data_IF_741289669607
#
_entry.id   IF_741289669607
#
_cell.length_a   1.000
_cell.length_b   1.000
_cell.length_c   1.000
_cell.angle_alpha   90.00
_cell.angle_beta   90.00
_cell.angle_gamma   90.00
#
_symmetry.space_group_name_H-M   'P 1'
#
loop_
_entity.id
_entity.type
_entity.pdbx_description
1 polymer ?
#
# COMPACT_ATOMS: atom_id res chain seq x y z
N UNK A 1 13.28 -34.19 0.85
CA UNK A 1 12.12 -33.78 1.91
C UNK A 1 11.78 -32.27 1.19
N UNK A 2 10.98 -32.37 0.38
CA UNK A 2 10.61 -30.73 0.24
C UNK A 2 9.27 -30.49 0.68
N UNK A 3 9.79 -28.80 1.59
CA UNK A 3 9.02 -28.53 2.62
C UNK A 3 7.72 -27.62 1.55
N UNK A 4 6.53 -28.48 2.82
CA UNK A 4 5.30 -27.74 2.46
C UNK A 4 5.46 -26.32 2.16
N UNK A 5 5.12 -25.39 1.45
CA UNK A 5 5.01 -24.13 1.02
C UNK A 5 3.49 -23.97 1.42
N UNK A 6 2.90 -22.57 2.03
CA UNK A 6 2.10 -22.52 2.12
C UNK A 6 1.42 -21.31 0.78
N UNK A 7 0.43 -21.94 -0.06
CA UNK A 7 -0.23 -21.12 -1.04
C UNK A 7 -0.80 -19.77 -0.57
N UNK A 8 -0.45 -18.90 -1.19
CA UNK A 8 -0.58 -17.53 -1.10
C UNK A 8 -1.83 -17.36 -2.12
N UNK A 9 -3.23 -17.86 -2.40
CA UNK A 9 -4.24 -17.53 -3.00
C UNK A 9 -3.95 -16.01 -3.62
N UNK A 10 -3.69 -15.05 -4.39
CA UNK A 10 -4.03 -14.09 -4.88
C UNK A 10 -4.87 -13.82 -5.67
N UNK A 11 -6.21 -13.46 -5.02
CA UNK A 11 -7.56 -12.95 -5.05
C UNK A 11 -7.05 -11.83 -5.98
N UNK A 12 -7.16 -11.78 -7.27
CA UNK A 12 -6.97 -10.22 -8.29
C UNK A 12 -8.30 -9.53 -7.87
N UNK A 13 -7.99 -8.59 -7.46
CA UNK A 13 -8.79 -7.38 -7.45
C UNK A 13 -8.61 -6.88 -9.13
N UNK A 14 -9.47 -7.40 -9.78
CA UNK A 14 -9.88 -6.35 -11.07
C UNK A 14 -10.09 -5.06 -10.70
N UNK A 15 -9.33 -4.08 -10.84
CA UNK A 15 -9.61 -2.47 -10.84
C UNK A 15 -10.13 -2.69 -12.43
N UNK A 16 -10.86 -1.74 -12.66
CA UNK A 16 -11.77 -1.45 -14.39
C UNK A 16 -10.77 -0.26 -14.64
N UNK A 17 -10.39 -0.21 -15.19
CA UNK A 17 -9.39 0.47 -16.33
C UNK A 17 -10.77 1.26 -17.07
N UNK A 18 -11.39 2.26 -17.23
CA UNK A 18 -12.09 2.71 -17.74
C UNK A 18 -11.46 3.32 -19.40
N UNK A 19 -11.41 2.69 -20.36
CA UNK A 19 -10.62 3.53 -21.62
C UNK A 19 -11.22 4.63 -22.26
N UNK A 20 -10.86 5.55 -22.25
CA UNK A 20 -11.83 6.13 -23.18
C UNK A 20 -10.85 6.87 -24.26
N UNK A 21 -11.37 6.06 -25.77
CA UNK A 21 -10.27 6.51 -27.37
C UNK A 21 -10.49 8.18 -27.42
N UNK A 22 -9.54 8.29 -28.30
CA UNK A 22 -9.39 10.13 -28.60
C UNK A 22 -10.52 9.88 -29.88
N UNK A 23 -11.12 11.49 -29.85
CA UNK A 23 -12.08 11.48 -31.46
C UNK A 23 -11.53 13.15 -30.91
N UNK A 24 -10.93 13.89 -32.40
CA UNK A 24 -11.00 14.89 -33.19
C UNK A 24 -11.91 15.70 -33.37
N UNK A 25 -12.14 16.76 -32.38
CA UNK A 25 -13.33 17.81 -33.16
C UNK A 25 -13.33 18.41 -32.40
N UNK A 26 -12.68 19.95 -31.81
CA UNK A 26 -13.56 21.15 -31.89
C UNK A 26 -14.49 21.92 -31.13
N UNK A 27 -14.46 22.88 -30.62
CA UNK A 27 -15.14 23.86 -29.84
C UNK A 27 -15.81 23.79 -28.53
N UNK A 28 -15.65 24.29 -27.70
CA UNK A 28 -16.47 25.45 -26.77
C UNK A 28 -17.04 25.16 -25.59
N UNK A 29 -16.50 25.11 -24.71
CA UNK A 29 -17.29 25.76 -23.28
C UNK A 29 -18.09 24.62 -22.18
N UNK A 30 -17.48 24.52 -20.66
CA UNK A 30 -18.58 24.54 -19.52
C UNK A 30 -18.61 23.02 -19.16
N UNK A 31 -17.92 22.61 -18.26
CA UNK A 31 -18.50 21.36 -17.10
C UNK A 31 -17.49 20.53 -16.82
N UNK A 32 -16.30 21.04 -15.83
CA UNK A 32 -15.45 20.34 -15.44
C UNK A 32 -15.70 19.68 -14.52
N UNK A 33 -15.54 18.29 -13.97
CA UNK A 33 -15.07 17.30 -13.04
C UNK A 33 -15.00 16.15 -13.40
N UNK A 34 -13.03 16.59 -13.12
CA UNK A 34 -11.30 15.40 -13.69
C UNK A 34 -11.30 15.55 -11.97
N UNK A 35 -11.35 14.72 -11.55
CA UNK A 35 -10.27 13.66 -10.74
C UNK A 35 -9.65 14.64 -9.48
N UNK A 36 -10.44 15.76 -9.03
CA UNK A 36 -9.34 16.58 -8.32
C UNK A 36 -10.37 16.30 -6.98
N UNK A 37 -11.41 15.88 -6.61
CA UNK A 37 -12.34 15.51 -5.91
C UNK A 37 -11.51 14.55 -4.66
N UNK A 38 -10.77 13.29 -5.13
CA UNK A 38 -10.07 12.24 -4.25
C UNK A 38 -8.45 12.36 -3.51
N UNK A 39 -7.95 13.70 -3.67
CA UNK A 39 -6.74 14.28 -2.79
C UNK A 39 -6.83 15.31 -2.62
N UNK A 40 -7.59 15.63 -1.27
CA UNK A 40 -7.61 16.64 -0.60
C UNK A 40 -5.72 17.31 -0.32
N UNK A 41 -5.31 17.98 -1.32
CA UNK A 41 -4.34 18.44 -1.66
C UNK A 41 -4.38 20.32 -1.46
N UNK A 42 -4.18 20.54 0.06
CA UNK A 42 -4.02 21.73 -0.07
C UNK A 42 -2.50 21.98 0.12
N UNK A 43 -1.63 22.40 -0.47
CA UNK A 43 -0.41 23.47 -1.01
C UNK A 43 -0.07 23.50 -2.79
N UNK A 44 0.19 24.77 -3.29
CA UNK A 44 0.89 24.66 -4.44
C UNK A 44 2.07 24.05 -4.04
N UNK A 45 2.99 23.46 -3.78
CA UNK A 45 4.27 23.42 -3.72
C UNK A 45 4.20 21.55 -4.14
N UNK A 46 3.65 21.02 -4.12
CA UNK A 46 3.30 19.61 -4.79
C UNK A 46 3.28 19.46 -6.47
N UNK A 47 2.93 20.19 -6.88
CA UNK A 47 2.96 20.25 -8.63
C UNK A 47 4.11 20.07 -9.22
N UNK A 48 5.37 20.52 -8.59
CA UNK A 48 6.55 20.24 -9.03
C UNK A 48 6.88 18.81 -9.28
N UNK A 49 6.88 18.11 -8.01
CA UNK A 49 7.30 17.17 -7.69
C UNK A 49 6.67 16.16 -8.51
N UNK A 50 5.09 16.18 -8.46
CA UNK A 50 4.25 15.42 -9.73
C UNK A 50 4.49 15.62 -11.18
N UNK A 51 4.76 16.74 -11.30
CA UNK A 51 5.31 16.65 -12.54
C UNK A 51 6.94 16.45 -12.85
N UNK A 52 7.58 16.47 -11.88
CA UNK A 52 8.84 15.25 -12.16
C UNK A 52 8.58 14.06 -11.89
N UNK A 53 7.82 13.62 -11.53
CA UNK A 53 7.55 11.96 -10.94
C UNK A 53 6.93 11.61 -12.24
N UNK A 54 6.09 12.48 -13.18
CA UNK A 54 5.35 12.08 -14.21
C UNK A 54 6.62 12.19 -15.57
N UNK A 55 7.35 12.85 -15.88
CA UNK A 55 8.60 12.46 -16.30
C UNK A 55 9.00 11.75 -16.61
N UNK A 56 9.61 11.08 -15.02
CA UNK A 56 10.24 10.10 -14.76
C UNK A 56 9.20 8.56 -15.25
N UNK A 57 8.12 8.65 -15.10
CA UNK A 57 7.44 7.72 -15.49
C UNK A 57 7.10 7.18 -16.89
N UNK A 58 7.10 8.47 -17.67
CA UNK A 58 6.68 8.95 -19.05
C UNK A 58 8.11 8.13 -19.65
N UNK A 59 9.55 8.36 -19.53
CA UNK A 59 10.77 7.66 -19.73
C UNK A 59 10.91 5.94 -19.80
N UNK A 60 9.64 5.53 -18.77
CA UNK A 60 10.08 4.15 -17.62
C UNK A 60 8.50 3.61 -19.04
N UNK A 61 7.35 4.30 -19.56
CA UNK A 61 6.29 3.55 -19.87
C UNK A 61 7.08 3.63 -21.83
N UNK A 62 7.57 4.41 -22.36
CA UNK A 62 7.92 3.96 -23.44
C UNK A 62 8.71 2.98 -24.11
N UNK A 63 9.47 2.39 -22.81
CA UNK A 63 9.85 1.58 -23.00
C UNK A 63 9.23 -0.22 -22.42
N UNK A 64 7.95 -0.09 -22.03
CA UNK A 64 7.20 -0.63 -21.22
C UNK A 64 5.92 -1.31 -21.68
N UNK A 65 5.63 -1.00 -23.03
CA UNK A 65 4.74 -1.32 -24.11
C UNK A 65 4.64 -2.85 -24.34
N UNK A 66 5.73 -4.20 -23.54
CA UNK A 66 5.52 -5.57 -23.85
C UNK A 66 5.32 -6.44 -22.31
N UNK A 67 4.70 -6.10 -21.51
CA UNK A 67 4.42 -7.23 -20.50
C UNK A 67 2.87 -6.45 -19.52
N UNK A 68 2.01 -7.71 -19.60
CA UNK A 68 0.53 -7.74 -18.88
C UNK A 68 0.96 -8.07 -17.44
N UNK A 69 0.13 -6.76 -16.93
CA UNK A 69 0.39 -6.69 -15.36
C UNK A 69 -0.39 -7.99 -14.48
N UNK A 70 1.26 -8.51 -13.84
CA UNK A 70 0.90 -8.47 -11.91
C UNK A 70 2.58 -9.09 -11.80
N UNK A 71 2.97 -8.61 -10.59
CA UNK A 71 4.18 -8.44 -10.30
C UNK A 71 5.51 -9.68 -10.37
N UNK A 72 5.48 -10.45 -11.18
CA UNK A 72 5.74 -11.43 -11.61
C UNK A 72 7.18 -11.18 -13.07
N UNK A 73 8.30 -11.61 -13.11
CA UNK A 73 9.51 -11.57 -14.46
C UNK A 73 9.30 -12.52 -14.91
N UNK A 74 8.40 -12.74 -16.08
CA UNK A 74 8.86 -13.82 -17.14
C UNK A 74 10.30 -13.71 -17.68
N UNK A 75 11.16 -14.61 -16.87
CA UNK A 75 12.64 -14.96 -17.48
C UNK A 75 12.28 -16.20 -18.26
N UNK A 76 12.88 -16.31 -19.70
CA UNK A 76 13.47 -17.74 -19.63
C UNK A 76 14.53 -18.08 -19.03
N UNK A 77 14.37 -19.01 -18.20
CA UNK A 77 15.20 -19.68 -16.70
C UNK A 77 16.71 -19.58 -17.36
N UNK A 78 16.49 -20.25 -18.61
CA UNK A 78 18.07 -20.35 -19.54
C UNK A 78 19.39 -19.32 -19.93
N UNK A 79 18.27 -18.14 -20.18
CA UNK A 79 18.89 -16.84 -20.97
C UNK A 79 19.98 -16.11 -20.06
N UNK A 80 20.87 -16.06 -20.90
CA UNK A 80 22.50 -15.49 -20.99
C UNK A 80 21.55 -13.85 -20.01
N UNK A 81 21.08 -13.55 -20.15
CA UNK A 81 20.27 -12.46 -19.67
C UNK A 81 20.09 -12.37 -18.15
N UNK A 82 19.59 -13.89 -17.69
CA UNK A 82 18.98 -13.75 -16.48
C UNK A 82 20.20 -13.26 -15.44
N UNK A 83 19.47 -12.35 -14.02
CA UNK A 83 20.30 -11.42 -12.84
C UNK A 83 19.34 -12.24 -11.88
N UNK A 84 19.64 -12.17 -10.80
CA UNK A 84 19.57 -12.81 -9.32
C UNK A 84 19.96 -11.53 -8.16
N UNK A 85 18.69 -11.44 -7.08
CA UNK A 85 19.38 -10.04 -5.97
C UNK A 85 20.41 -11.38 -5.36
N UNK A 86 21.77 -11.32 -5.18
CA UNK A 86 22.71 -11.99 -4.03
C UNK A 86 22.47 -11.06 -2.45
N UNK A 87 21.26 -10.94 -2.18
CA UNK A 87 20.62 -9.98 -0.18
C UNK A 87 20.43 -11.00 0.64
N UNK A 88 20.80 -10.46 1.79
CA UNK A 88 19.99 -10.84 2.85
C UNK A 88 18.61 -10.70 2.70
N UNK A 89 18.56 -9.26 2.25
CA UNK A 89 16.72 -8.42 2.58
C UNK A 89 16.29 -7.74 1.66
N UNK A 90 17.27 -6.98 1.19
CA UNK A 90 16.72 -6.07 -0.31
C UNK A 90 18.11 -5.73 -0.52
N UNK A 91 17.86 -5.39 -2.19
CA UNK A 91 18.95 -4.35 -2.89
C UNK A 91 17.98 -3.24 -3.37
N UNK A 92 18.89 -1.91 -3.67
CA UNK A 92 18.59 -0.82 -4.17
C UNK A 92 18.43 -0.72 -5.42
N UNK A 93 17.23 -0.34 -6.26
CA UNK A 93 17.66 -0.32 -7.78
C UNK A 93 17.50 1.43 -7.84
N UNK A 94 18.63 1.99 -8.55
CA UNK A 94 18.52 2.93 -8.94
C UNK A 94 18.06 3.94 -10.03
N UNK A 95 18.19 4.88 -10.36
CA UNK A 95 17.33 5.40 -11.77
C UNK A 95 18.69 5.83 -12.49
N UNK A 96 20.01 5.86 -11.51
CA UNK A 96 21.22 5.99 -12.73
C UNK A 96 22.60 5.22 -12.33
N UNK A 97 22.92 4.49 -12.38
CA UNK A 97 24.61 3.71 -12.20
C UNK A 97 25.82 4.42 -10.41
N UNK A 98 24.89 4.83 -9.88
CA UNK A 98 25.67 5.60 -8.98
C UNK A 98 24.89 5.83 -7.52
N UNK A 99 26.04 5.44 -5.98
CA UNK A 99 25.32 4.81 -5.24
C UNK A 99 24.07 6.71 -4.51
N UNK A 100 24.29 7.28 -5.27
CA UNK A 100 23.77 9.00 -4.31
C UNK A 100 22.55 9.26 -5.58
N UNK A 101 22.01 8.43 -6.63
CA UNK A 101 20.76 8.52 -7.72
C UNK A 101 19.71 7.81 -6.96
N UNK A 102 18.31 8.27 -7.44
CA UNK A 102 17.76 8.06 -7.00
C UNK A 102 17.05 6.98 -6.71
N UNK A 103 16.47 6.39 -5.88
CA UNK A 103 15.46 5.10 -6.11
C UNK A 103 14.44 4.83 -6.18
N UNK A 104 14.97 3.65 -7.81
CA UNK A 104 14.05 3.46 -8.57
C UNK A 104 12.30 2.05 -7.94
N UNK A 105 13.46 1.39 -7.38
CA UNK A 105 12.75 0.53 -6.42
C UNK A 105 13.96 -0.39 -5.25
N UNK A 106 12.76 -1.45 -5.39
CA UNK A 106 13.70 -2.68 -4.57
C UNK A 106 13.98 -3.96 -5.33
N UNK A 107 15.04 -4.69 -5.30
CA UNK A 107 14.82 -6.59 -5.59
C UNK A 107 14.95 -6.82 -4.06
N UNK A 108 13.70 -7.64 -3.78
CA UNK A 108 14.36 -8.34 -2.53
C UNK A 108 15.29 -9.52 -2.97
N UNK A 109 15.06 -10.41 -1.53
CA UNK A 109 16.26 -11.74 -1.85
C UNK A 109 15.33 -12.83 -2.48
N UNK A 110 16.44 -13.56 -3.31
CA UNK A 110 15.97 -14.34 -4.93
C UNK A 110 14.95 -13.95 -5.78
N UNK A 111 14.60 -12.07 -5.57
CA UNK A 111 14.17 -12.23 -6.72
C UNK A 111 14.74 -11.88 -7.92
N UNK A 112 14.69 -11.83 -9.19
CA UNK A 112 15.10 -12.19 -10.40
C UNK A 112 14.81 -11.27 -11.20
N UNK A 113 15.44 -11.26 -12.55
CA UNK A 113 15.22 -10.52 -13.74
C UNK A 113 16.27 -10.71 -14.90
N UNK A 114 15.88 -9.93 -15.88
CA UNK A 114 16.71 -9.78 -16.98
C UNK A 114 17.74 -8.01 -17.05
N UNK A 115 18.61 -8.74 -17.54
CA UNK A 115 20.01 -7.69 -18.04
C UNK A 115 19.52 -6.55 -18.86
N UNK A 116 19.51 -5.54 -18.92
CA UNK A 116 19.27 -4.96 -20.13
C UNK A 116 21.02 -3.75 -20.58
N UNK A 117 21.61 -3.43 -19.53
CA UNK A 117 22.74 -3.03 -19.89
C UNK A 117 23.73 -3.48 -18.32
N UNK A 118 25.20 -3.30 -19.34
CA UNK A 118 26.19 -3.63 -18.32
C UNK A 118 27.09 -2.12 -18.10
N UNK A 119 27.50 -1.54 -17.41
CA UNK A 119 28.57 -0.88 -17.18
C UNK A 119 29.32 -0.44 -16.02
N UNK A 120 30.24 -0.51 -16.01
CA UNK A 120 31.61 0.11 -14.70
C UNK A 120 30.46 -0.06 -13.19
N UNK A 121 30.43 -1.71 -13.32
CA UNK A 121 30.27 -2.28 -12.26
C UNK A 121 28.66 -2.15 -11.60
N UNK A 122 27.70 -1.99 -12.67
CA UNK A 122 26.52 -1.55 -12.24
C UNK A 122 25.59 -2.49 -13.37
N UNK A 123 24.68 -2.80 -13.48
CA UNK A 123 24.01 -3.89 -13.69
C UNK A 123 22.79 -3.33 -14.22
N UNK A 124 21.71 -2.11 -15.06
CA UNK A 124 20.57 -1.85 -15.66
C UNK A 124 20.25 -3.14 -15.89
N UNK A 125 18.47 -3.50 -14.70
CA UNK A 125 17.68 -4.84 -14.84
C UNK A 125 16.63 -4.34 -15.14
N UNK A 126 15.59 -5.48 -15.76
CA UNK A 126 14.25 -5.48 -15.59
C UNK A 126 14.06 -6.63 -14.51
N UNK A 127 12.83 -6.32 -13.44
CA UNK A 127 12.27 -7.25 -12.89
C UNK A 127 11.00 -6.77 -12.88
N UNK A 128 10.28 -7.48 -13.22
CA UNK A 128 8.85 -7.55 -13.27
C UNK A 128 8.51 -5.46 -13.98
N UNK A 129 7.52 -4.52 -13.45
CA UNK A 129 7.59 -3.37 -13.72
C UNK A 129 8.73 -2.64 -13.14
N UNK A 130 10.02 -2.70 -12.43
CA UNK A 130 10.86 -2.10 -12.08
C UNK A 130 12.52 -2.51 -12.82
N UNK A 131 12.40 -1.30 -13.35
CA UNK A 131 13.74 -0.66 -14.21
C UNK A 131 14.55 -0.18 -13.84
N UNK A 132 15.76 -0.33 -13.50
CA UNK A 132 16.85 0.32 -13.27
C UNK A 132 18.38 -0.45 -13.11
N UNK A 133 19.39 0.68 -12.10
CA UNK A 133 20.29 0.10 -12.05
C UNK A 133 20.54 -0.43 -10.82
N UNK A 134 21.34 -1.32 -10.32
CA UNK A 134 21.77 -2.41 -9.35
C UNK A 134 23.14 -2.42 -9.72
N UNK A 135 23.63 -2.85 -8.48
CA UNK A 135 25.25 -3.13 -7.55
C UNK A 135 25.47 -3.99 -8.18
N UNK A 136 26.58 -4.25 -8.70
CA UNK A 136 27.48 -5.50 -9.20
C UNK A 136 27.66 -6.75 -8.31
N UNK A 137 27.82 -6.04 -6.91
CA UNK A 137 28.35 -6.72 -5.63
C UNK A 137 27.08 -7.59 -5.53
N UNK A 138 26.18 -7.05 -5.19
CA UNK A 138 24.81 -7.78 -5.05
C UNK A 138 23.93 -8.42 -5.81
N UNK A 139 24.41 -9.06 -7.32
CA UNK A 139 23.81 -9.57 -8.12
C UNK A 139 24.50 -10.74 -8.31
N UNK A 140 23.73 -12.21 -8.80
CA UNK A 140 24.70 -13.02 -9.16
C UNK A 140 24.43 -12.77 -10.39
N UNK A 141 25.30 -13.63 -11.23
CA UNK A 141 24.90 -13.75 -13.01
C UNK A 141 25.42 -15.34 -13.31
N UNK A 142 24.77 -15.68 -14.86
CA UNK A 142 25.36 -16.81 -15.29
C UNK A 142 24.89 -18.29 -14.75
N UNK A 143 26.02 -18.92 -14.06
CA UNK A 143 25.66 -20.11 -13.72
C UNK A 143 24.67 -20.03 -12.18
N UNK A 144 25.60 -19.18 -11.61
CA UNK A 144 25.08 -18.92 -10.12
C UNK A 144 23.80 -18.45 -10.19
N UNK A 145 23.65 -17.40 -10.89
CA UNK A 145 21.80 -16.99 -11.15
C UNK A 145 20.85 -18.23 -11.84
N UNK A 146 21.70 -19.31 -12.40
CA UNK A 146 20.69 -20.08 -13.30
C UNK A 146 20.50 -21.24 -12.01
N UNK A 147 21.52 -21.57 -11.45
CA UNK A 147 21.79 -22.35 -9.81
C UNK A 147 20.18 -21.66 -8.70
N UNK A 148 20.40 -20.52 -8.44
CA UNK A 148 19.48 -19.76 -7.61
C UNK A 148 18.43 -19.65 -8.16
N UNK A 149 18.32 -19.68 -9.13
CA UNK A 149 16.70 -19.34 -10.41
C UNK A 149 16.16 -20.73 -10.09
N UNK A 150 16.52 -21.61 -10.33
CA UNK A 150 16.04 -23.37 -10.41
C UNK A 150 15.27 -23.73 -8.57
N UNK A 151 16.56 -23.03 -7.72
CA UNK A 151 15.81 -23.13 -6.27
C UNK A 151 14.74 -22.61 -5.99
N UNK A 152 14.07 -21.04 -6.57
CA UNK A 152 13.39 -20.68 -6.05
C UNK A 152 12.12 -20.15 -6.89
N UNK A 153 12.44 -20.28 -8.32
CA UNK A 153 11.55 -20.05 -9.46
C UNK A 153 10.77 -21.13 -9.34
N UNK A 154 9.27 -20.48 -10.12
CA UNK A 154 8.72 -21.76 -10.36
C UNK A 154 8.53 -22.09 -11.87
N UNK A 155 7.91 -23.07 -11.95
CA UNK A 155 7.51 -23.40 -13.54
C UNK A 155 6.01 -23.44 -13.62
N UNK A 156 5.12 -22.50 -14.49
CA UNK A 156 3.91 -22.74 -15.03
C UNK A 156 3.22 -22.53 -15.95
N UNK A 157 2.06 -22.97 -16.34
CA UNK A 157 1.32 -23.00 -17.59
C UNK A 157 0.59 -22.20 -17.61
N UNK A 158 0.74 -21.43 -18.78
CA UNK A 158 -0.40 -20.60 -19.15
C UNK A 158 -1.27 -20.98 -20.34
N UNK A 159 -2.69 -21.34 -20.58
CA UNK A 159 -3.67 -21.74 -20.80
C UNK A 159 -3.89 -21.18 -22.54
N UNK A 160 -3.61 -21.90 -23.56
CA UNK A 160 -3.73 -21.39 -25.03
C UNK A 160 -5.52 -21.51 -25.62
N UNK A 161 -6.35 -22.30 -24.97
CA UNK A 161 -7.36 -22.43 -25.78
C UNK A 161 -8.43 -22.22 -24.58
N UNK A 162 -9.44 -21.70 -25.38
CA UNK A 162 -10.54 -20.90 -24.09
C UNK A 162 -11.41 -22.00 -23.31
N UNK A 163 -11.60 -23.35 -23.43
CA UNK A 163 -11.62 -24.01 -22.66
C UNK A 163 -10.61 -25.26 -22.52
N UNK A 164 -10.12 -25.72 -20.95
CA UNK A 164 -8.98 -26.86 -20.20
C UNK A 164 -9.50 -27.44 -19.09
N UNK A 165 -10.06 -28.29 -19.69
CA UNK A 165 -10.59 -29.18 -18.36
C UNK A 165 -8.96 -29.69 -17.38
N UNK A 166 -9.25 -29.42 -16.07
CA UNK A 166 -7.62 -29.66 -14.90
C UNK A 166 -8.67 -30.85 -15.15
N UNK A 167 -7.91 -32.59 -14.83
CA UNK A 167 -8.61 -33.59 -14.49
C UNK A 167 -7.62 -34.20 -13.22
N UNK A 168 -8.60 -35.33 -12.91
CA UNK A 168 -8.06 -35.99 -11.75
C UNK A 168 -6.78 -37.00 -12.03
N UNK A 169 -6.52 -37.21 -13.07
CA UNK A 169 -5.64 -38.48 -13.48
C UNK A 169 -5.35 -37.56 -15.10
N UNK A 170 -3.86 -38.42 -15.10
CA UNK A 170 -3.07 -37.90 -16.52
C UNK A 170 -4.10 -38.77 -17.98
N UNK A 171 -5.57 -38.77 -17.72
CA UNK A 171 -6.29 -39.60 -19.21
C UNK A 171 -7.29 -38.22 -19.57
N UNK A 172 -7.82 -38.85 -20.62
CA UNK A 172 -8.97 -38.12 -20.80
C UNK A 172 -10.37 -38.32 -20.25
N UNK A 173 -10.32 -39.61 -19.74
CA UNK A 173 -11.40 -40.88 -19.89
C UNK A 173 -11.53 -40.01 -17.90
N UNK A 174 -10.35 -39.78 -17.47
CA UNK A 174 -11.11 -39.24 -15.77
C UNK A 174 -11.70 -38.43 -15.66
N UNK A 175 -12.08 -38.21 -14.45
CA UNK A 175 -13.10 -37.21 -13.83
C UNK A 175 -12.20 -35.61 -13.53
N UNK A 176 -13.06 -34.73 -14.07
CA UNK A 176 -12.49 -32.90 -14.15
C UNK A 176 -13.23 -32.72 -12.57
N UNK A 177 -11.52 -31.83 -12.67
CA UNK A 177 -11.59 -31.18 -11.24
C UNK A 177 -12.09 -29.47 -11.27
N UNK A 178 -12.06 -29.02 -12.63
CA UNK A 178 -12.50 -27.99 -12.78
C UNK A 178 -12.25 -27.78 -14.30
N UNK A 179 -12.72 -26.25 -14.42
CA UNK A 179 -12.26 -25.89 -16.49
C UNK A 179 -11.58 -24.82 -16.03
N UNK A 180 -10.06 -24.07 -16.61
CA UNK A 180 -9.48 -23.34 -16.44
C UNK A 180 -9.73 -22.62 -18.00
N UNK A 181 -9.64 -21.51 -18.41
CA UNK A 181 -9.67 -20.88 -19.45
C UNK A 181 -8.60 -20.02 -20.13
N UNK A 182 -8.45 -19.31 -21.25
CA UNK A 182 -7.31 -19.05 -22.26
C UNK A 182 -6.74 -17.87 -21.64
N UNK A 183 -5.44 -18.18 -20.81
CA UNK A 183 -4.86 -17.10 -20.38
C UNK A 183 -4.69 -17.47 -18.39
N UNK A 184 -5.50 -18.18 -18.10
CA UNK A 184 -5.08 -18.80 -16.99
C UNK A 184 -3.81 -19.39 -16.85
N UNK A 185 -3.09 -19.17 -15.71
CA UNK A 185 -2.08 -19.98 -15.20
C UNK A 185 -2.39 -20.52 -13.96
N UNK A 186 -1.13 -21.66 -13.63
CA UNK A 186 -1.21 -23.14 -13.01
C UNK A 186 0.17 -23.21 -12.47
N UNK A 187 0.50 -23.48 -11.67
CA UNK A 187 2.07 -24.01 -11.17
C UNK A 187 2.19 -25.55 -11.63
N UNK A 188 3.67 -25.05 -12.24
CA UNK A 188 3.72 -26.92 -12.74
C UNK A 188 4.27 -27.74 -11.79
N UNK A 189 4.12 -28.78 -10.88
CA UNK A 189 4.45 -29.72 -10.52
C UNK A 189 5.07 -30.72 -10.92
N UNK A 190 4.95 -31.16 -12.36
CA UNK A 190 5.88 -31.91 -13.00
C UNK A 190 5.36 -32.37 -14.71
N UNK A 191 6.13 -32.08 -15.42
CA UNK A 191 5.92 -32.40 -17.08
C UNK A 191 6.14 -34.12 -17.06
N UNK A 192 5.27 -34.78 -17.44
CA UNK A 192 4.99 -36.57 -16.97
C UNK A 192 5.76 -36.93 -18.57
N UNK A 193 6.54 -36.13 -20.01
CA UNK A 193 6.87 -36.04 -20.75
C UNK A 193 6.06 -37.51 -21.56
N UNK A 194 4.26 -37.52 -21.48
CA UNK A 194 3.61 -38.00 -21.95
C UNK A 194 2.41 -37.06 -22.31
N UNK A 195 2.64 -35.98 -22.67
CA UNK A 195 1.56 -34.95 -23.24
C UNK A 195 0.68 -34.84 -22.18
N UNK A 196 1.04 -34.70 -20.92
CA UNK A 196 0.32 -34.39 -19.55
C UNK A 196 1.39 -33.87 -18.90
N UNK A 197 0.94 -32.98 -17.56
CA UNK A 197 1.55 -32.00 -16.96
C UNK A 197 0.59 -31.72 -15.72
N UNK A 198 1.61 -32.12 -14.43
CA UNK A 198 0.62 -32.48 -13.22
C UNK A 198 0.65 -31.01 -12.94
N UNK A 199 -0.06 -30.25 -12.15
CA UNK A 199 -0.20 -28.61 -11.67
C UNK A 199 -1.17 -28.78 -10.41
N UNK A 200 -0.61 -27.56 -9.63
CA UNK A 200 -1.53 -27.35 -8.15
C UNK A 200 -2.98 -26.34 -8.91
N UNK A 201 -3.75 -27.34 -8.36
CA UNK A 201 -5.07 -26.46 -8.46
C UNK A 201 -6.08 -27.23 -7.42
N UNK A 202 -6.39 -25.77 -6.56
CA UNK A 202 -7.36 -26.05 -5.74
C UNK A 202 -6.88 -26.61 -4.08
N UNK A 203 -5.23 -26.22 -3.99
CA UNK A 203 -4.62 -27.13 -3.20
C UNK A 203 -4.27 -28.67 -3.27
N UNK A 204 -4.63 -28.82 -4.85
CA UNK A 204 -4.47 -30.42 -4.89
C UNK A 204 -3.96 -30.36 -6.52
N UNK A 205 -3.33 -31.89 -6.46
CA UNK A 205 -2.49 -32.26 -7.90
C UNK A 205 -3.86 -32.69 -8.72
N UNK A 206 -3.47 -31.58 -10.23
CA UNK A 206 -4.37 -31.92 -10.67
C UNK A 206 -3.35 -32.03 -12.62
N UNK A 207 -3.71 -32.54 -13.33
CA UNK A 207 -3.60 -32.72 -14.80
C UNK A 207 -3.91 -32.10 -16.29
N UNK A 208 -3.35 -31.43 -16.93
CA UNK A 208 -3.47 -30.91 -17.85
C UNK A 208 -3.14 -31.23 -19.13
N UNK A 209 -3.65 -30.81 -20.30
CA UNK A 209 -2.61 -31.58 -21.49
C UNK A 209 -1.71 -30.30 -22.23
N UNK A 210 -0.76 -31.19 -22.08
CA UNK A 210 0.95 -30.01 -22.71
C UNK A 210 0.57 -29.44 -23.65
N UNK A 211 -0.29 -30.13 -24.69
CA UNK A 211 -0.33 -29.25 -26.37
C UNK A 211 -1.64 -28.00 -25.94
N UNK A 212 -2.40 -27.56 -25.17
CA UNK A 212 -3.28 -26.76 -24.43
C UNK A 212 -2.66 -25.78 -23.78
N UNK A 213 -1.60 -25.57 -23.54
CA UNK A 213 -0.91 -24.30 -22.59
C UNK A 213 0.74 -24.30 -23.18
N UNK A 214 1.28 -22.69 -22.98
CA UNK A 214 2.37 -23.08 -22.68
C UNK A 214 2.91 -23.11 -21.61
N UNK A 215 4.23 -23.08 -21.07
CA UNK A 215 5.49 -23.56 -20.09
C UNK A 215 5.74 -22.12 -19.89
N UNK A 216 5.91 -21.56 -18.94
CA UNK A 216 6.68 -20.41 -18.65
C UNK A 216 7.57 -20.63 -17.37
N UNK A 217 8.96 -19.80 -17.15
CA UNK A 217 9.21 -19.91 -15.69
C UNK A 217 9.56 -18.73 -15.43
N UNK A 218 8.91 -18.31 -13.84
CA UNK A 218 8.52 -17.12 -13.40
C UNK A 218 9.76 -17.31 -11.97
N UNK A 219 10.30 -16.11 -11.57
CA UNK A 219 10.40 -14.97 -10.83
C UNK A 219 9.86 -14.54 -10.18
N UNK A 220 9.94 -13.76 -8.70
CA UNK A 220 9.84 -13.14 -8.08
C UNK A 220 10.69 -12.24 -8.41
N UNK A 221 9.57 -10.64 -8.60
CA UNK A 221 10.00 -9.67 -9.45
C UNK A 221 10.29 -8.44 -8.08
N UNK A 222 10.89 -7.63 -8.53
CA UNK A 222 11.30 -6.33 -7.73
C UNK A 222 10.41 -5.66 -7.76
N UNK A 223 10.00 -4.66 -6.51
CA UNK A 223 8.77 -3.82 -6.14
C UNK A 223 9.54 -2.55 -6.89
N UNK A 224 8.58 -1.65 -7.07
CA UNK A 224 8.83 -0.01 -7.46
C UNK A 224 8.75 0.69 -6.52
N UNK A 225 9.78 1.72 -6.18
CA UNK A 225 9.27 2.70 -4.85
C UNK A 225 8.08 3.20 -4.85
N UNK A 226 7.00 3.42 -5.85
CA UNK A 226 5.54 3.88 -6.19
C UNK A 226 4.55 2.80 -5.39
N UNK A 227 4.73 2.01 -5.81
CA UNK A 227 4.42 0.29 -5.35
C UNK A 227 4.41 0.36 -3.70
N UNK A 228 5.43 0.37 -3.48
CA UNK A 228 6.08 0.37 -2.45
C UNK A 228 5.34 1.27 -1.53
N UNK A 229 5.43 2.63 -1.67
CA UNK A 229 4.85 4.19 -1.05
C UNK A 229 2.90 3.71 -1.01
N UNK A 230 2.57 3.05 -1.94
CA UNK A 230 1.12 2.98 -2.11
C UNK A 230 0.57 1.96 -1.20
N UNK A 231 1.56 0.91 -0.95
CA UNK A 231 1.33 -0.35 -0.15
C UNK A 231 1.07 0.01 1.41
N UNK A 232 2.42 0.91 1.78
CA UNK A 232 2.60 1.88 3.08
C UNK A 232 1.58 2.65 3.61
N UNK A 233 1.15 3.61 2.38
CA UNK A 233 0.02 4.39 2.82
C UNK A 233 -1.36 3.57 3.63
N UNK A 234 -1.52 2.55 2.19
CA UNK A 234 -2.75 1.94 2.64
C UNK A 234 -2.65 0.54 3.51
N UNK A 235 -2.17 0.55 4.09
CA UNK A 235 -1.42 -0.15 5.19
C UNK A 235 -2.05 0.73 6.25
N UNK A 236 -0.91 2.06 6.43
CA UNK A 236 -1.38 3.14 7.53
C UNK A 236 -2.71 3.52 7.72
N UNK A 237 -3.71 3.68 6.80
CA UNK A 237 -4.80 4.36 6.59
C UNK A 237 -5.75 2.72 7.32
N UNK A 238 -5.46 1.46 6.93
CA UNK A 238 -6.41 0.81 7.24
C UNK A 238 -6.25 0.46 8.83
N UNK A 239 -4.62 0.62 9.31
CA UNK A 239 -4.04 0.34 11.11
C UNK A 239 -5.11 1.52 11.28
N UNK A 240 -5.34 2.56 10.63
CA UNK A 240 -5.62 4.04 11.77
C UNK A 240 -7.49 3.68 11.66
N UNK A 241 -7.48 3.23 10.75
CA UNK A 241 -9.19 3.11 10.61
C UNK A 241 -9.78 1.86 11.72
N UNK A 242 -9.00 0.51 11.62
CA UNK A 242 -8.87 -0.63 13.07
C UNK A 242 -8.66 0.11 14.03
N UNK A 243 -8.01 0.72 14.58
CA UNK A 243 -7.54 1.48 15.95
C UNK A 243 -8.75 2.63 16.30
N UNK A 244 -9.34 3.30 15.58
CA UNK A 244 -10.52 4.09 15.48
C UNK A 244 -11.73 3.61 15.91
N UNK A 245 -11.96 2.41 15.22
CA UNK A 245 -13.01 1.36 15.36
C UNK A 245 -12.77 0.82 16.64
N UNK A 246 -11.92 0.43 16.91
CA UNK A 246 -11.09 -0.40 18.69
C UNK A 246 -12.07 0.56 19.37
N UNK A 247 -11.36 1.97 19.73
CA UNK A 247 -11.75 2.94 20.32
C UNK A 247 -13.54 3.46 20.32
N UNK A 248 -13.86 3.21 19.21
CA UNK A 248 -15.83 3.30 18.86
C UNK A 248 -16.14 2.18 19.99
N UNK A 249 -15.76 0.39 20.14
CA UNK A 249 -16.10 -0.13 20.09
C UNK A 249 -15.96 -0.35 21.55
N UNK A 250 -14.99 0.12 22.19
CA UNK A 250 -14.64 0.18 23.85
C UNK A 250 -15.79 1.27 24.36
N UNK A 251 -15.96 2.11 23.40
CA UNK A 251 -17.09 3.53 24.03
C UNK A 251 -16.72 3.95 25.76
N UNK A 252 -15.58 3.63 26.00
CA UNK A 252 -14.83 4.77 26.93
C UNK A 252 -14.98 6.36 26.77
N UNK A 253 -15.76 7.35 26.97
CA UNK A 253 -15.70 8.40 26.46
C UNK A 253 -15.26 9.55 27.18
N UNK A 254 -14.70 8.79 28.51
CA UNK A 254 -14.06 9.79 29.68
C UNK A 254 -12.22 9.13 28.84
N UNK A 255 -12.16 8.23 28.55
CA UNK A 255 -10.96 7.68 28.33
C UNK A 255 -10.31 8.62 26.94
N UNK A 256 -11.78 8.29 25.78
CA UNK A 256 -11.90 9.01 24.55
C UNK A 256 -11.53 10.62 24.75
N UNK A 257 -11.94 11.52 25.81
CA UNK A 257 -12.01 12.68 26.14
C UNK A 257 -10.36 13.11 26.46
N UNK A 258 -10.08 12.08 27.53
CA UNK A 258 -8.28 12.09 28.04
C UNK A 258 -7.65 12.15 27.15
N UNK A 259 -7.82 10.93 26.44
CA UNK A 259 -6.44 10.73 25.37
C UNK A 259 -6.65 11.79 24.47
N UNK A 260 -7.81 12.93 23.66
CA UNK A 260 -7.78 14.27 22.78
C UNK A 260 -6.52 15.24 23.59
N UNK A 261 -7.06 15.10 25.12
CA UNK A 261 -7.03 16.57 26.16
C UNK A 261 -5.35 16.32 26.38
N UNK A 262 -5.12 14.89 26.19
CA UNK A 262 -3.11 14.46 26.32
C UNK A 262 -2.64 15.03 24.87
N UNK A 263 -3.33 14.79 23.62
CA UNK A 263 -3.00 14.98 22.46
C UNK A 263 -2.98 16.96 22.59
N UNK A 264 -3.83 17.60 22.49
CA UNK A 264 -3.90 18.92 22.18
C UNK A 264 -3.42 19.43 23.33
N UNK A 265 -3.66 19.00 24.54
CA UNK A 265 -2.68 20.20 25.66
C UNK A 265 -1.97 19.53 26.77
N UNK A 266 -1.70 18.37 26.68
CA UNK A 266 -0.80 17.57 27.74
C UNK A 266 0.37 18.56 28.64
N UNK A 267 0.63 19.23 28.29
CA UNK A 267 1.58 19.99 28.04
C UNK A 267 1.06 21.24 28.85
N UNK A 268 -0.30 21.54 29.01
CA UNK A 268 -0.58 22.89 29.49
C UNK A 268 -0.98 22.36 31.10
N UNK A 269 -1.49 23.95 31.96
CA UNK A 269 -1.92 23.97 33.24
C UNK A 269 -3.46 22.89 32.87
N UNK A 270 -4.19 22.52 34.22
CA UNK A 270 -5.09 21.82 34.62
C UNK A 270 -6.19 22.23 34.03
N UNK A 271 -6.49 23.59 34.33
CA UNK A 271 -7.37 24.81 33.61
C UNK A 271 -7.23 24.87 31.99
N UNK A 272 -6.17 24.45 31.55
CA UNK A 272 -5.99 24.57 29.93
C UNK A 272 -6.21 22.96 29.12
N UNK A 273 -6.45 22.22 30.23
CA UNK A 273 -6.49 21.28 29.65
C UNK A 273 -8.40 20.50 30.22
N UNK A 274 -8.94 21.14 30.85
CA UNK A 274 -10.28 21.24 31.33
C UNK A 274 -10.96 22.13 30.10
N UNK A 275 -10.43 23.31 29.91
CA UNK A 275 -10.95 24.18 28.50
C UNK A 275 -10.80 23.38 27.15
N UNK A 276 -9.93 22.66 26.81
CA UNK A 276 -9.94 21.69 25.70
C UNK A 276 -10.86 20.53 25.84
N UNK A 277 -11.39 20.55 26.94
CA UNK A 277 -12.40 19.05 26.88
C UNK A 277 -13.82 20.10 27.33
N UNK A 278 -13.52 21.21 27.56
CA UNK A 278 -15.00 21.97 27.65
C UNK A 278 -15.89 22.36 26.57
N UNK A 279 -14.33 22.41 25.09
CA UNK A 279 -14.65 22.96 23.86
C UNK A 279 -15.48 21.53 23.45
N UNK A 280 -14.80 20.50 23.72
CA UNK A 280 -15.72 19.32 22.93
C UNK A 280 -16.92 19.15 23.60
N UNK A 281 -17.14 18.99 24.66
CA UNK A 281 -18.68 19.12 25.33
C UNK A 281 -19.47 20.47 25.00
N UNK A 282 -18.85 21.47 24.52
CA UNK A 282 -19.66 22.60 24.32
C UNK A 282 -20.16 22.33 22.66
N UNK A 283 -19.00 21.76 21.92
CA UNK A 283 -19.79 21.32 20.57
C UNK A 283 -20.85 20.31 20.40
N UNK A 284 -20.46 19.10 21.44
CA UNK A 284 -21.89 18.27 21.75
C UNK A 284 -23.10 18.53 21.71
N UNK A 285 -22.93 19.93 22.78
CA UNK A 285 -24.24 20.94 23.19
C UNK A 285 -24.76 21.51 22.06
N UNK A 286 -24.04 21.90 20.70
CA UNK A 286 -24.44 22.84 20.25
C UNK A 286 -25.17 21.74 18.85
N UNK A 287 -26.13 22.27 19.02
CA UNK A 287 -26.76 21.69 17.17
C UNK A 287 -26.09 22.18 15.95
N UNK A 288 -25.01 22.77 15.91
CA UNK A 288 -23.83 23.48 14.73
C UNK A 288 -23.49 21.64 14.36
N UNK A 289 -23.03 21.30 15.37
CA UNK A 289 -21.54 20.17 15.31
C UNK A 289 -22.24 18.36 16.10
N UNK A 290 -21.77 17.46 15.81
CA UNK A 290 -22.36 16.45 16.37
C UNK A 290 -22.89 16.28 17.36
N UNK A 291 -23.26 15.13 18.17
CA UNK A 291 -23.63 15.21 19.54
C UNK A 291 -23.15 14.20 20.08
N UNK A 292 -21.96 13.33 19.85
CA UNK A 292 -21.18 12.64 20.82
C UNK A 292 -19.83 13.05 20.61
N UNK A 293 -19.08 12.40 21.74
CA UNK A 293 -17.99 12.67 22.48
C UNK A 293 -16.63 12.09 21.08
N UNK A 294 -17.64 10.63 20.86
CA UNK A 294 -16.63 9.99 19.36
C UNK A 294 -16.66 10.81 18.17
N UNK A 295 -17.72 11.80 17.63
CA UNK A 295 -17.90 12.43 16.34
C UNK A 295 -17.55 13.62 16.41
N UNK A 296 -17.49 13.87 17.69
CA UNK A 296 -16.90 15.56 17.74
C UNK A 296 -15.40 15.36 17.26
N UNK A 297 -15.05 14.27 17.96
CA UNK A 297 -13.32 14.28 18.13
C UNK A 297 -13.02 13.63 16.57
N UNK A 298 -13.94 12.92 15.89
CA UNK A 298 -13.65 12.57 15.06
C UNK A 298 -13.77 13.69 13.67
N UNK A 299 -14.52 14.60 13.94
CA UNK A 299 -14.93 15.17 12.72
C UNK A 299 -14.03 16.51 12.01
N UNK A 300 -13.99 16.63 11.06
CA UNK A 300 -12.96 17.42 10.19
C UNK A 300 -12.71 18.64 10.93
N UNK A 301 -11.56 19.25 11.15
CA UNK A 301 -11.00 20.46 11.46
C UNK A 301 -10.14 20.47 12.94
N UNK A 302 -10.75 20.94 14.15
CA UNK A 302 -9.83 21.55 15.26
C UNK A 302 -8.66 20.82 15.58
N UNK A 303 -9.12 19.17 15.75
CA UNK A 303 -8.54 18.10 16.00
C UNK A 303 -7.83 17.05 14.99
N UNK A 304 -6.89 17.55 14.48
CA UNK A 304 -5.51 16.59 13.60
C UNK A 304 -5.16 15.43 14.34
N UNK A 305 -4.88 15.61 15.48
CA UNK A 305 -4.08 14.25 16.22
C UNK A 305 -5.26 12.74 16.22
N UNK A 306 -6.95 13.75 15.99
CA UNK A 306 -7.36 12.35 15.94
C UNK A 306 -7.76 11.75 14.61
N UNK A 307 -7.58 12.50 13.73
CA UNK A 307 -7.44 12.46 12.34
C UNK A 307 -6.20 11.91 11.77
N UNK A 308 -5.33 11.62 12.39
CA UNK A 308 -4.00 11.25 12.13
C UNK A 308 -3.61 9.75 13.04
N UNK A 309 -4.52 9.53 13.64
CA UNK A 309 -4.65 8.09 14.17
C UNK A 309 -3.86 8.44 15.66
N UNK A 310 -3.15 9.28 16.04
CA UNK A 310 -2.55 9.54 17.32
C UNK A 310 -3.53 9.77 18.84
N UNK A 311 -4.54 10.26 18.73
CA UNK A 311 -5.75 9.88 19.99
C UNK A 311 -6.15 8.62 20.26
N UNK A 312 -6.27 7.84 18.43
CA UNK A 312 -6.50 6.28 19.06
C UNK A 312 -5.26 5.32 19.46
N UNK A 313 -4.26 5.76 19.28
CA UNK A 313 -2.86 5.48 19.41
C UNK A 313 -2.48 5.17 20.94
N UNK A 314 -3.05 6.70 21.60
CA UNK A 314 -2.95 7.05 23.02
C UNK A 314 -3.57 6.32 23.81
N UNK A 315 -5.20 6.64 23.45
CA UNK A 315 -6.67 5.83 23.42
C UNK A 315 -5.75 4.28 23.96
N UNK A 316 -5.45 3.71 23.19
CA UNK A 316 -5.25 2.04 22.86
C UNK A 316 -4.15 1.90 23.72
N UNK A 317 -2.86 2.59 24.07
CA UNK A 317 -1.86 2.50 24.63
C UNK A 317 -2.32 2.20 26.16
N UNK A 318 -3.30 3.00 26.47
CA UNK A 318 -3.99 3.07 27.48
C UNK A 318 -3.20 3.85 28.83
N UNK A 319 -1.78 4.64 28.24
CA UNK A 319 -0.41 5.12 28.78
C UNK A 319 -1.05 7.54 29.19
N UNK A 320 -2.20 7.12 29.46
CA UNK A 320 -2.92 8.23 29.52
C UNK A 320 -2.53 8.96 30.95
N UNK A 321 -2.12 10.38 31.03
CA UNK A 321 -1.46 11.09 32.38
C UNK A 321 -3.14 11.70 33.27
N UNK A 322 -3.26 11.34 34.46
CA UNK A 322 -4.07 11.64 35.38
C UNK A 322 -4.76 12.40 35.50
N UNK A 323 -3.91 13.78 35.17
CA UNK A 323 -4.36 14.96 34.81
C UNK A 323 -5.08 15.20 33.74
N UNK A 324 -4.80 14.38 32.55
CA UNK A 324 -5.43 14.11 31.76
C UNK A 324 -7.05 13.89 31.68
N UNK A 325 -7.26 12.86 32.77
CA UNK A 325 -8.26 11.63 32.64
C UNK A 325 -9.14 12.89 33.74
N UNK A 326 -8.74 13.59 34.64
CA UNK A 326 -9.44 14.25 35.54
C UNK A 326 -10.04 15.29 35.22
N UNK A 327 -9.43 16.04 34.02
CA UNK A 327 -9.95 16.95 33.18
C UNK A 327 -10.98 16.76 32.20
N UNK A 328 -10.78 15.35 31.82
CA UNK A 328 -12.04 15.09 30.65
C UNK A 328 -12.98 14.71 31.73
N UNK A 329 -13.26 13.94 33.22
CA UNK A 329 -13.90 13.69 34.04
C UNK A 329 -14.76 14.89 34.33
N UNK A 330 -13.92 16.22 34.55
CA UNK A 330 -13.82 17.38 35.02
C UNK A 330 -15.22 18.08 34.00
N UNK A 331 -14.96 18.08 32.59
CA UNK A 331 -15.46 18.79 31.58
C UNK A 331 -17.22 17.82 31.05
N UNK A 332 -16.67 17.12 31.16
CA UNK A 332 -17.66 15.66 31.30
C UNK A 332 -19.00 16.05 32.48
N UNK A 333 -18.69 16.42 33.79
CA UNK A 333 -19.52 16.96 34.63
C UNK A 333 -20.19 18.00 34.20
N UNK A 334 -19.79 18.79 33.07
CA UNK A 334 -20.03 20.20 33.04
C UNK A 334 -19.39 21.42 33.17
N UNK A 335 -17.78 21.45 34.11
CA UNK A 335 -17.03 22.19 34.33
C UNK A 335 -16.71 23.07 33.15
N UNK A 336 -16.42 24.29 33.12
CA UNK A 336 -15.43 25.26 31.93
C UNK A 336 -15.29 26.14 32.83
N UNK A 337 -13.58 26.44 32.09
CA UNK A 337 -12.82 27.61 32.63
C UNK A 337 -12.78 28.25 31.38
N UNK A 338 -13.75 28.07 30.07
CA UNK A 338 -13.49 28.46 28.78
C UNK A 338 -15.00 29.46 28.25
N UNK A 339 -16.17 29.62 29.08
CA UNK A 339 -17.28 29.30 28.84
C UNK A 339 -18.09 28.59 28.10
N UNK A 340 -18.45 29.22 26.87
CA UNK A 340 -19.61 28.68 25.95
C UNK A 340 -18.37 28.40 24.46
N UNK A 341 -16.99 28.16 24.77
CA UNK A 341 -15.63 28.69 23.15
C UNK A 341 -16.52 27.19 22.53
N UNK A 342 -15.93 27.29 21.31
CA UNK A 342 -16.34 25.96 20.21
C UNK A 342 -14.82 25.86 19.40
N UNK A 343 -14.13 26.86 20.26
CA UNK A 343 -12.78 26.92 19.26
C UNK A 343 -11.42 26.95 20.02
N UNK A 344 -10.42 26.57 19.73
CA UNK A 344 -9.21 27.04 20.57
C UNK A 344 -7.87 27.20 19.72
N UNK A 345 -6.92 27.56 19.79
CA UNK A 345 -5.45 27.54 18.90
C UNK A 345 -4.64 28.16 20.16
N UNK A 346 -3.56 28.18 19.49
CA UNK A 346 -2.51 28.76 19.84
C UNK A 346 -2.35 29.95 20.39
N UNK A 347 -1.71 30.95 21.74
CA UNK A 347 -2.24 32.56 21.69
C UNK A 347 -0.78 33.33 20.48
N UNK A 348 -1.71 33.98 19.80
CA UNK A 348 -0.74 34.82 19.16
C UNK A 348 -0.66 36.31 19.64
N UNK A 349 -0.86 37.29 18.96
CA UNK A 349 -0.25 38.77 19.27
C UNK A 349 -1.88 39.23 19.17
N UNK A 350 -2.31 39.82 19.96
CA UNK A 350 -3.83 40.67 19.95
C UNK A 350 -5.00 39.85 19.83
N UNK A 351 -5.03 38.52 20.32
CA UNK A 351 -6.36 37.69 20.63
C UNK A 351 -6.94 38.34 21.60
N UNK A 352 -8.63 37.57 21.39
CA UNK A 352 -9.43 37.87 22.09
C UNK A 352 -9.87 36.79 22.46
N UNK A 353 -11.01 37.05 23.63
CA UNK A 353 -11.43 35.15 23.82
C UNK A 353 -10.54 34.96 25.54
N UNK A 354 -11.01 33.72 25.99
CA UNK A 354 -10.53 33.63 27.44
C UNK A 354 -8.61 32.70 27.11
N UNK A 355 -8.12 33.12 27.69
CA UNK A 355 -6.57 32.77 27.41
C UNK A 355 -6.17 32.12 28.64
N UNK A 356 -5.72 30.96 28.56
CA UNK A 356 -5.41 30.15 28.98
C UNK A 356 -3.58 29.57 28.63
N UNK A 357 -2.74 30.41 29.14
CA UNK A 357 -1.37 30.08 29.09
C UNK A 357 -0.62 29.99 27.69
N UNK A 358 -0.93 28.97 26.90
CA UNK A 358 -0.30 29.10 25.20
C UNK A 358 -1.47 28.89 24.66
N UNK A 359 -2.83 29.09 24.89
CA UNK A 359 -4.06 28.51 24.59
C UNK A 359 -5.18 29.61 24.53
N UNK A 360 -5.79 30.16 23.17
CA UNK A 360 -6.64 31.21 23.99
C UNK A 360 -8.23 30.30 23.00
N UNK A 361 -9.34 30.54 23.88
CA UNK A 361 -10.37 29.96 23.59
C UNK A 361 -11.44 30.95 23.12
N UNK A 362 -12.42 30.65 22.07
CA UNK A 362 -13.60 31.47 21.70
C UNK A 362 -14.64 30.43 20.85
#
# INVERSE_FOLDING_TARGET
>A
MKKKRASVLLTSLLLAALMLTPDLGITAKAGGVGVASVIGASDEDDQDEIEKAQESAQAIQENAEKTDGAGTSYVAGYSSDLVMANVSKTLNVRTEPSDSAEKAGVLYKDCGGRILEQKDGWTKIESGDLVGWADDDYLLFGEDAKELASEVGSEVITVTTNALYVRSEATTSSDSLGVITKGDQLDIIEDLGNGWISVEYDDEEGYVQGKYVTTDFRLDAGETLAAIKLREEEAKKAEMTRQREAVQADGDEVKLLAALIQCEAGNQPYDGKVGVGAVVMNRVKSAAYPNTIYDVIYASGQFTPALNGKVAEVYNSGKISDSCMQAAQAAINGETTVGGATHFKRVGHHDGGYVIQDHVFW
#
